data_IF_764952453307
#
_entry.id   IF_764952453307
#
_cell.length_a   1.000
_cell.length_b   1.000
_cell.length_c   1.000
_cell.angle_alpha   90.00
_cell.angle_beta   90.00
_cell.angle_gamma   90.00
#
_symmetry.space_group_name_H-M   'P 1'
#
loop_
_entity.id
_entity.type
_entity.pdbx_description
1 polymer ?
#
# COMPACT_ATOMS: atom_id res chain seq x y z
N UNK A 1 -0.54 16.37 8.85
CA UNK A 1 -2.07 16.00 8.27
C UNK A 1 -2.06 15.93 7.01
N UNK A 2 -2.90 15.07 6.39
CA UNK A 2 -2.93 14.35 5.05
C UNK A 2 -3.13 15.37 4.06
N UNK A 3 -4.16 16.26 4.09
CA UNK A 3 -3.91 17.74 3.59
C UNK A 3 -3.06 18.24 3.08
N UNK A 4 -1.91 18.23 3.74
CA UNK A 4 -0.65 19.17 3.18
C UNK A 4 -0.23 18.36 2.54
N UNK A 5 -0.42 16.98 1.92
CA UNK A 5 0.71 16.03 1.56
C UNK A 5 0.23 16.89 -0.55
N UNK A 6 -1.01 16.95 -0.56
CA UNK A 6 -1.13 17.62 -1.69
C UNK A 6 -0.49 19.06 -2.25
N UNK A 7 0.37 19.91 -1.40
CA UNK A 7 0.48 20.97 -1.54
C UNK A 7 2.37 20.27 -1.49
N UNK A 8 2.67 19.14 -1.13
CA UNK A 8 4.39 18.71 -0.88
C UNK A 8 4.63 18.70 -2.10
N UNK A 9 5.45 19.42 -2.40
CA UNK A 9 6.18 19.57 -4.09
C UNK A 9 7.35 18.33 -3.98
N UNK A 10 7.95 17.76 -5.23
CA UNK A 10 8.54 17.20 -5.46
C UNK A 10 10.09 17.18 -5.18
N UNK A 11 9.94 18.87 -5.16
CA UNK A 11 11.50 19.25 -4.91
C UNK A 11 12.18 19.34 -3.79
N UNK A 12 10.91 18.62 -2.63
CA UNK A 12 11.39 18.24 -0.95
C UNK A 12 11.07 16.87 -0.95
N UNK A 13 11.19 16.13 -1.86
CA UNK A 13 10.86 14.98 -1.64
C UNK A 13 12.22 14.51 -1.10
N UNK A 14 12.85 13.21 -0.18
CA UNK A 14 13.97 12.64 0.07
C UNK A 14 14.22 11.49 -0.56
N UNK A 15 12.98 10.97 -1.66
CA UNK A 15 13.47 9.98 -2.83
C UNK A 15 13.01 11.06 -3.97
N UNK A 16 14.09 10.32 -5.02
CA UNK A 16 13.15 10.53 -5.99
C UNK A 16 12.18 9.88 -7.06
N UNK A 17 11.79 8.98 -6.62
CA UNK A 17 10.49 7.86 -7.08
C UNK A 17 9.04 7.76 -6.27
N UNK A 18 9.63 8.48 -4.72
CA UNK A 18 8.46 8.29 -4.00
C UNK A 18 8.16 9.18 -2.98
N UNK A 19 7.84 9.59 -2.15
CA UNK A 19 7.75 10.50 -0.78
C UNK A 19 6.97 9.57 0.53
N UNK A 20 7.41 9.55 1.54
CA UNK A 20 6.61 8.11 2.18
C UNK A 20 6.78 9.43 3.52
N UNK A 21 4.65 9.50 3.74
CA UNK A 21 4.38 10.42 5.25
C UNK A 21 3.72 9.53 6.03
N UNK A 22 4.19 9.68 7.37
CA UNK A 22 3.16 8.99 8.23
C UNK A 22 2.32 10.16 8.72
N UNK A 23 0.99 9.35 9.17
CA UNK A 23 -0.47 10.61 9.77
C UNK A 23 -0.36 10.72 10.71
N UNK A 24 -0.27 12.12 11.23
CA UNK A 24 0.10 11.80 12.96
C UNK A 24 -1.34 11.36 13.55
N UNK A 25 -2.14 12.09 13.08
CA UNK A 25 -3.71 11.41 14.14
C UNK A 25 -3.69 9.83 13.83
N UNK A 26 -3.05 8.84 12.94
CA UNK A 26 -2.75 7.55 12.96
C UNK A 26 -1.30 7.07 12.55
N UNK A 27 -0.43 7.17 13.09
CA UNK A 27 1.04 6.61 13.04
C UNK A 27 1.52 5.39 12.22
N UNK A 28 0.56 4.40 12.21
CA UNK A 28 0.44 3.06 11.93
C UNK A 28 -0.10 3.23 10.22
N UNK A 29 -0.43 3.97 9.96
CA UNK A 29 -0.92 4.20 8.44
C UNK A 29 0.01 5.65 7.71
N UNK A 30 1.18 4.03 6.91
CA UNK A 30 1.68 4.91 5.92
C UNK A 30 1.45 5.41 4.50
N UNK A 31 1.49 6.41 4.18
CA UNK A 31 1.25 6.98 3.03
C UNK A 31 2.23 7.52 2.00
N UNK A 32 2.09 6.66 0.77
CA UNK A 32 2.87 7.06 -0.44
C UNK A 32 2.62 7.50 -1.01
N UNK A 33 3.21 8.53 -1.71
CA UNK A 33 3.15 9.51 -2.58
C UNK A 33 4.56 9.32 -3.91
N UNK A 34 3.64 8.64 -5.07
CA UNK A 34 4.05 7.98 -6.26
C UNK A 34 4.48 9.29 -7.26
N UNK A 35 5.73 9.38 -7.75
CA UNK A 35 6.22 9.94 -8.90
C UNK A 35 5.34 9.90 -10.10
N UNK A 36 5.11 9.06 -10.31
CA UNK A 36 3.99 8.42 -11.59
C UNK A 36 3.22 7.31 -11.78
N UNK A 37 2.67 6.54 -12.00
CA UNK A 37 2.05 5.13 -12.27
C UNK A 37 2.90 4.51 -12.48
N UNK A 38 4.15 4.27 -13.52
CA UNK A 38 4.90 3.59 -13.94
C UNK A 38 5.78 3.24 -12.26
N UNK A 39 5.94 3.96 -11.58
CA UNK A 39 6.52 3.59 -10.26
C UNK A 39 5.77 2.97 -9.11
N UNK A 40 4.17 3.62 -9.29
CA UNK A 40 3.63 3.17 -8.36
C UNK A 40 3.08 1.37 -8.61
N UNK A 41 3.33 0.92 -10.21
CA UNK A 41 2.81 0.07 -10.33
C UNK A 41 4.03 -0.96 -10.18
N UNK A 42 5.65 -0.50 -10.38
CA UNK A 42 6.49 -1.07 -10.34
C UNK A 42 6.75 -2.06 -8.19
N UNK A 43 5.99 -1.28 -7.82
CA UNK A 43 5.82 -1.44 -5.92
C UNK A 43 4.36 -2.12 -5.60
N UNK A 44 3.32 -1.84 -6.47
CA UNK A 44 2.02 -2.54 -6.19
C UNK A 44 1.40 -3.44 -6.97
N UNK A 45 2.03 -3.29 -8.29
CA UNK A 45 0.69 -4.25 -9.53
C UNK A 45 0.59 -5.57 -9.06
N UNK A 46 1.92 -6.37 -8.57
CA UNK A 46 1.61 -7.31 -8.15
C UNK A 46 0.78 -7.67 -6.81
N UNK A 47 0.81 -6.98 -5.25
CA UNK A 47 0.32 -6.91 -4.58
C UNK A 47 -1.26 -6.96 -4.78
N UNK A 48 -1.72 -5.75 -5.43
CA UNK A 48 -2.81 -5.62 -5.94
C UNK A 48 -3.59 -7.10 -6.65
N UNK A 49 -2.73 -7.63 -7.52
CA UNK A 49 -3.25 -8.93 -8.26
C UNK A 49 -3.74 -9.43 -7.34
N UNK A 50 -2.49 -9.81 -6.08
CA UNK A 50 -2.81 -10.87 -5.02
C UNK A 50 -3.61 -10.94 -3.87
N UNK A 51 -4.24 -9.44 -4.29
CA UNK A 51 -5.53 -8.65 -3.12
C UNK A 51 -6.76 -9.12 -3.24
N UNK A 52 -6.96 -8.55 -4.59
CA UNK A 52 -8.02 -8.09 -4.24
C UNK A 52 -8.63 -8.08 -6.10
N UNK A 53 -7.38 -8.35 -7.10
CA UNK A 53 -7.72 -8.66 -8.56
C UNK A 53 -9.13 -10.15 -8.89
N UNK A 54 -10.07 -9.48 -8.83
CA UNK A 54 -10.95 -11.01 -8.94
C UNK A 54 -10.34 -12.19 -10.33
N UNK A 55 -10.07 -13.45 -9.84
CA UNK A 55 -9.41 -14.02 -10.96
C UNK A 55 -7.62 -14.75 -10.09
N UNK A 56 -7.15 -13.50 -9.68
CA UNK A 56 -5.73 -13.77 -9.42
C UNK A 56 -5.82 -13.51 -7.62
N UNK A 57 -6.24 -13.21 -6.80
CA UNK A 57 -6.49 -13.57 -5.36
C UNK A 57 -5.74 -14.68 -5.04
N UNK A 58 -4.18 -14.21 -3.93
CA UNK A 58 -3.46 -15.63 -3.52
C UNK A 58 -2.40 -15.51 -4.45
N UNK A 59 -2.57 -15.70 -5.87
CA UNK A 59 -1.36 -15.91 -6.68
C UNK A 59 -0.70 -14.74 -7.22
N UNK A 60 0.56 -15.72 -6.95
CA UNK A 60 1.90 -14.52 -7.30
C UNK A 60 2.14 -14.65 -9.17
N UNK A 61 1.84 -13.43 -9.68
CA UNK A 61 1.64 -13.21 -11.02
C UNK A 61 3.55 -12.89 -11.24
N UNK A 62 3.84 -14.33 -12.71
CA UNK A 62 5.18 -13.24 -13.20
C UNK A 62 4.86 -12.04 -13.34
N UNK A 63 6.15 -11.41 -13.90
CA UNK A 63 5.92 -10.01 -14.77
C UNK A 63 5.43 -9.58 -16.09
N UNK A 64 5.69 -10.62 -16.48
CA UNK A 64 4.90 -10.86 -17.89
C UNK A 64 3.75 -11.33 -18.50
N UNK A 65 3.37 -11.49 -17.37
CA UNK A 65 1.41 -12.06 -16.72
C UNK A 65 0.74 -10.88 -16.59
N UNK A 66 1.58 -9.65 -16.19
CA UNK A 66 1.28 -8.77 -15.67
C UNK A 66 1.43 -7.52 -16.33
N UNK A 67 2.33 -7.77 -17.17
CA UNK A 67 2.96 -6.63 -17.97
C UNK A 67 2.02 -5.55 -18.97
N UNK A 68 0.65 -5.89 -19.28
CA UNK A 68 -0.18 -5.80 -19.81
C UNK A 68 -1.35 -5.34 -19.36
N UNK A 69 -1.16 -5.35 -18.00
CA UNK A 69 -2.59 -5.61 -17.15
C UNK A 69 -2.40 -4.52 -16.56
N UNK A 70 -3.66 -3.44 -15.94
CA UNK A 70 -3.76 -2.02 -15.61
C UNK A 70 -3.97 -2.77 -14.07
N UNK A 71 -2.68 -1.85 -12.95
CA UNK A 71 -3.15 -2.14 -11.58
C UNK A 71 -4.30 -1.10 -11.50
N UNK A 72 -4.26 -0.03 -10.03
CA UNK A 72 -5.11 1.00 -9.61
C UNK A 72 -4.19 2.45 -9.38
N UNK A 73 -4.68 3.22 -9.84
CA UNK A 73 -4.06 4.41 -9.56
C UNK A 73 -4.19 4.96 -7.91
N UNK A 74 -5.06 4.18 -7.49
CA UNK A 74 -4.65 4.05 -5.56
C UNK A 74 -4.66 2.97 -5.01
N UNK A 75 -4.09 2.80 -3.85
CA UNK A 75 -4.08 1.57 -3.61
C UNK A 75 -4.65 1.58 -1.75
N UNK A 76 -5.33 0.76 -0.97
CA UNK A 76 -5.26 0.50 0.27
C UNK A 76 -5.07 -0.98 0.69
N UNK A 77 -3.46 -0.97 1.55
CA UNK A 77 -3.23 -2.11 1.71
C UNK A 77 -3.63 -2.86 3.59
N UNK A 78 -4.17 -3.54 4.71
CA UNK A 78 -3.87 -3.83 6.17
C UNK A 78 -2.67 -4.59 6.07
N UNK A 79 -1.88 -4.53 7.21
CA UNK A 79 -0.47 -5.51 7.45
C UNK A 79 -0.95 -6.95 6.98
N UNK A 80 -2.35 -7.47 7.52
CA UNK A 80 -2.37 -8.91 7.49
C UNK A 80 -2.42 -9.50 5.60
N UNK A 81 -2.94 -8.24 5.01
CA UNK A 81 -2.41 -8.72 3.29
C UNK A 81 -1.32 -8.59 2.93
N UNK A 82 -0.63 -7.80 3.25
CA UNK A 82 0.99 -7.06 3.19
C UNK A 82 1.77 -8.06 3.77
N UNK A 83 1.71 -8.94 5.16
CA UNK A 83 2.49 -10.11 5.44
C UNK A 83 2.15 -11.41 4.29
N UNK A 84 0.87 -11.37 4.00
CA UNK A 84 0.37 -12.88 3.13
C UNK A 84 1.34 -12.82 2.14
N UNK A 85 1.22 -11.52 1.27
CA UNK A 85 1.77 -11.21 0.02
C UNK A 85 3.35 -12.00 0.47
N UNK A 86 4.06 -10.97 1.53
CA UNK A 86 5.24 -11.32 1.46
C UNK A 86 5.57 -13.13 1.91
N UNK A 87 5.17 -13.49 2.75
CA UNK A 87 5.32 -14.87 3.21
C UNK A 87 4.93 -15.76 1.61
N UNK A 88 3.77 -15.54 1.20
CA UNK A 88 3.53 -16.42 0.10
C UNK A 88 4.77 -16.10 -0.90
N UNK A 89 5.32 -15.22 -0.89
CA UNK A 89 6.68 -15.05 -1.90
C UNK A 89 7.48 -15.66 -1.41
N UNK A 90 7.66 -15.54 -0.10
CA UNK A 90 8.90 -16.01 0.45
C UNK A 90 8.88 -17.78 0.49
N UNK A 91 7.75 -18.47 0.54
CA UNK A 91 7.81 -19.33 0.39
C UNK A 91 7.72 -20.59 -0.44
N UNK A 92 7.08 -19.83 -1.30
CA UNK A 92 7.28 -20.39 -2.61
C UNK A 92 8.89 -19.72 -3.76
N UNK A 93 9.15 -19.15 -2.99
CA UNK A 93 10.68 -18.58 -3.19
C UNK A 93 10.86 -17.95 -4.73
N UNK A 94 9.48 -17.24 -4.68
CA UNK A 94 9.40 -16.58 -5.77
C UNK A 94 10.05 -14.99 -5.72
N UNK A 95 10.70 -14.91 -6.66
CA UNK A 95 11.74 -13.20 -6.75
C UNK A 95 10.81 -12.54 -7.21
N UNK A 96 10.46 -11.17 -6.18
CA UNK A 96 10.14 -9.85 -6.03
C UNK A 96 11.24 -9.18 -6.76
N UNK A 97 10.32 -8.07 -7.50
CA UNK A 97 11.25 -7.10 -8.01
C UNK A 97 11.86 -6.17 -6.95
N UNK A 98 13.24 -5.12 -7.19
CA UNK A 98 13.69 -4.13 -6.42
C UNK A 98 12.83 -3.10 -5.62
N UNK A 99 11.36 -2.68 -6.67
CA UNK A 99 10.75 -2.12 -5.98
C UNK A 99 10.02 -2.70 -4.78
N UNK A 100 9.33 -3.79 -4.98
CA UNK A 100 8.92 -4.61 -3.97
C UNK A 100 9.64 -5.33 -3.02
N UNK A 101 10.82 -5.58 -2.71
CA UNK A 101 11.64 -5.75 -1.92
C UNK A 101 11.93 -4.46 -1.34
N UNK A 102 12.21 -3.07 -1.94
CA UNK A 102 11.95 -2.23 -0.74
C UNK A 102 10.69 -1.92 -0.60
N UNK A 103 9.97 -2.28 -0.67
CA UNK A 103 8.54 -1.79 0.08
C UNK A 103 8.56 -2.87 1.50
N UNK A 104 8.60 -3.84 1.32
CA UNK A 104 9.09 -5.39 2.00
C UNK A 104 9.92 -4.52 3.49
N UNK A 105 11.09 -3.60 2.85
CA UNK A 105 11.83 -3.36 3.86
C UNK A 105 11.23 -2.14 4.38
N UNK A 106 10.97 -1.07 4.07
CA UNK A 106 9.98 0.00 4.42
C UNK A 106 9.02 -0.45 5.64
N UNK A 107 8.32 -1.87 5.15
CA UNK A 107 7.16 -2.15 5.99
C UNK A 107 7.74 -3.52 7.21
N UNK A 108 8.59 -3.45 7.03
CA UNK A 108 9.45 -4.14 8.20
C UNK A 108 10.32 -3.28 9.29
N UNK A 109 10.89 -2.17 9.05
CA UNK A 109 11.04 -1.17 9.39
C UNK A 109 10.15 -0.08 10.46
N UNK A 110 9.33 -0.20 9.63
CA UNK A 110 7.70 0.28 10.12
C UNK A 110 6.50 -0.32 11.07
N UNK A 111 7.13 -1.54 11.42
CA UNK A 111 6.49 -2.84 12.08
C UNK A 111 4.94 -3.03 11.59
N UNK A 112 4.77 -2.69 10.18
CA UNK A 112 3.79 -3.31 9.43
C UNK A 112 3.15 -4.64 9.44
N UNK A 113 4.88 -5.39 8.83
CA UNK A 113 5.20 -6.64 9.02
C UNK A 113 6.00 -6.67 9.91
N UNK A 114 6.26 -7.98 10.20
CA UNK A 114 7.29 -8.70 11.11
C UNK A 114 8.01 -9.70 10.49
N UNK A 115 8.86 -10.30 11.41
CA UNK A 115 9.75 -11.57 11.12
C UNK A 115 10.12 -12.76 12.25
N UNK A 116 9.32 -13.36 12.46
CA UNK A 116 9.35 -14.52 13.02
C UNK A 116 10.21 -16.20 12.57
N UNK A 117 11.61 -16.16 13.07
CA UNK A 117 12.26 -17.17 12.33
C UNK A 117 12.36 -16.90 10.26
N UNK A 118 11.75 -18.07 10.01
CA UNK A 118 11.66 -17.65 8.19
C UNK A 118 10.03 -17.50 8.01
N UNK A 119 9.94 -17.01 8.84
CA UNK A 119 7.97 -16.61 8.62
C UNK A 119 8.13 -14.74 8.49
N UNK A 120 6.81 -14.40 7.57
CA UNK A 120 6.62 -13.38 7.41
C UNK A 120 5.41 -13.21 8.43
N UNK A 121 5.05 -12.26 9.51
CA UNK A 121 4.06 -12.27 10.59
C UNK A 121 2.96 -10.53 9.81
N UNK A 122 2.06 -10.28 10.25
CA UNK A 122 1.21 -9.36 10.24
C UNK A 122 2.06 -8.66 11.45
N UNK A 123 2.43 -7.17 11.61
CA UNK A 123 2.57 -6.00 12.71
C UNK A 123 0.89 -5.46 12.62
N UNK A 124 1.86 -4.06 12.98
CA UNK A 124 0.02 -3.02 13.15
C UNK A 124 0.14 -2.16 11.92
N UNK A 125 -0.68 -1.93 11.53
CA UNK A 125 -0.84 -0.63 10.17
C UNK A 125 -1.48 -0.93 9.24
N UNK A 126 -1.11 0.05 7.89
CA UNK A 126 -1.80 0.01 6.96
C UNK A 126 -1.12 0.78 5.82
N UNK A 127 -0.77 0.68 4.83
CA UNK A 127 -0.46 1.55 3.75
C UNK A 127 -1.71 2.08 2.81
N UNK A 128 -1.52 3.69 2.33
CA UNK A 128 -2.51 4.14 1.11
C UNK A 128 -1.19 4.61 0.44
N UNK A 129 -1.51 4.78 -1.06
CA UNK A 129 -1.13 5.07 -1.78
C UNK A 129 -1.62 5.97 -2.94
N UNK A 130 -0.63 7.18 -3.73
CA UNK A 130 -0.99 7.98 -4.52
C UNK A 130 0.13 8.05 -5.61
N UNK A 131 -0.19 8.72 -6.63
CA UNK A 131 0.84 9.10 -7.35
C UNK A 131 0.26 10.54 -7.77
N UNK A 132 1.26 11.65 -8.26
CA UNK A 132 1.35 12.90 -8.55
C UNK A 132 1.07 12.75 -10.26
N UNK A 133 0.98 11.95 -10.82
CA UNK A 133 0.30 12.03 -12.56
C UNK A 133 -1.25 11.62 -12.23
N UNK A 134 -1.95 11.32 -11.10
CA UNK A 134 -3.24 11.47 -10.91
C UNK A 134 -3.74 13.15 -11.03
N UNK A 135 -4.60 13.76 -11.54
CA UNK A 135 -5.00 15.09 -11.21
C UNK A 135 -5.23 15.51 -9.82
N UNK A 136 -5.31 16.33 -9.69
CA UNK A 136 -5.43 17.27 -8.11
C UNK A 136 -7.19 16.80 -7.50
N UNK A 137 -7.72 16.85 -8.16
CA UNK A 137 -9.22 16.79 -7.86
C UNK A 137 -9.22 14.95 -7.34
N UNK A 138 -8.74 14.13 -8.26
CA UNK A 138 -8.62 12.59 -7.90
C UNK A 138 -7.46 12.21 -6.88
N UNK A 139 -6.90 13.15 -6.96
CA UNK A 139 -5.64 12.83 -5.76
C UNK A 139 -6.12 13.19 -4.33
N UNK A 140 -6.82 14.14 -4.57
CA UNK A 140 -8.19 14.60 -3.56
C UNK A 140 -8.88 13.70 -3.05
N UNK A 141 -9.65 13.32 -3.83
CA UNK A 141 -10.43 12.10 -3.37
C UNK A 141 -10.23 10.92 -2.86
N UNK A 142 -8.95 10.23 -3.99
CA UNK A 142 -8.12 8.84 -3.29
C UNK A 142 -7.79 9.34 -2.10
N UNK A 143 -7.25 10.55 -1.82
CA UNK A 143 -6.92 10.76 -0.26
C UNK A 143 -7.44 10.56 0.97
N UNK A 144 -8.53 10.72 0.22
CA UNK A 144 -10.19 11.00 1.39
C UNK A 144 -10.34 9.33 1.51
N UNK A 145 -10.44 9.03 0.46
CA UNK A 145 -11.01 7.42 0.41
C UNK A 145 -10.04 6.55 0.96
N UNK A 146 -8.66 6.23 0.11
CA UNK A 146 -8.08 5.24 0.85
C UNK A 146 -7.65 5.54 2.33
N UNK A 147 -7.48 6.86 2.70
CA UNK A 147 -7.07 7.16 4.28
C UNK A 147 -8.47 6.74 4.96
N UNK A 148 -9.89 6.66 4.26
CA UNK A 148 -10.60 5.85 5.37
C UNK A 148 -10.60 4.84 5.50
N UNK A 149 -10.20 3.83 4.43
CA UNK A 149 -9.58 2.34 4.40
C UNK A 149 -8.79 2.44 5.21
N UNK A 150 -8.02 3.02 5.27
CA UNK A 150 -6.41 2.79 6.27
C UNK A 150 -7.38 3.23 7.40
N UNK A 151 -8.00 3.98 8.27
CA UNK A 151 -8.62 4.17 9.85
C UNK A 151 -9.07 3.10 9.80
N UNK A 152 -10.30 2.36 9.04
CA UNK A 152 -11.05 1.46 8.93
C UNK A 152 -10.26 0.33 9.57
N UNK A 153 -9.13 -0.36 8.96
CA UNK A 153 -8.13 -1.29 9.00
C UNK A 153 -7.79 -1.19 11.01
N UNK A 154 -7.57 -0.14 10.85
CA UNK A 154 -6.39 0.33 12.36
C UNK A 154 -7.46 0.50 13.23
N UNK A 155 -8.54 1.12 13.35
CA UNK A 155 -9.33 1.26 14.43
C UNK A 155 -10.73 0.84 14.41
N UNK A 156 -10.64 0.09 15.64
CA UNK A 156 -11.56 -0.56 15.64
C UNK A 156 -12.88 -0.27 16.18
N UNK A 157 -13.12 0.66 16.92
CA UNK A 157 -14.40 1.38 17.27
C UNK A 157 -14.74 2.48 15.67
N UNK A 158 -14.30 2.63 14.75
CA UNK A 158 -14.69 3.09 13.96
C UNK A 158 -15.14 2.36 12.96
N UNK A 159 -14.50 0.65 12.85
CA UNK A 159 -14.69 0.09 11.69
C UNK A 159 -16.64 -0.67 12.58
N UNK A 160 -16.69 -0.88 13.88
CA UNK A 160 -17.77 -1.15 14.06
C UNK A 160 -18.70 -0.04 14.37
N UNK A 161 -18.36 1.75 14.25
CA UNK A 161 -19.53 2.44 13.54
C UNK A 161 -19.82 2.74 12.64
N UNK A 162 -18.79 2.22 11.19
CA UNK A 162 -19.02 2.23 10.02
C UNK A 162 -19.95 0.64 9.72
N UNK A 163 -19.74 -0.61 10.80
CA UNK A 163 -21.23 -1.73 10.12
C UNK A 163 -22.06 -1.15 10.77
N UNK A 164 -21.89 -1.15 11.71
CA UNK A 164 -23.17 -0.49 12.44
C UNK A 164 -24.14 0.24 11.27
N UNK A 165 -23.93 1.69 10.50
CA UNK A 165 -24.54 2.24 9.60
C UNK A 165 -25.14 1.22 8.35
N UNK A 166 -24.63 0.30 8.40
CA UNK A 166 -24.73 -0.42 7.41
C UNK A 166 -25.60 -1.90 7.23
N UNK A 167 -25.95 -2.14 8.36
CA UNK A 167 -26.60 -3.01 9.06
C UNK A 167 -28.01 -2.67 8.73
#
# INVERSE_FOLDING_TARGET
DPGLIRFWPQSKWRHNEFELFSWEAFPSILIFDFANYQIQDEFLKRLAFFVEKSGYVGTLMKDEEIASLHGYNAHDYKAESLAAFFETAQSQNFQLNQSELLLRHILLENGIIKTEGNKILKGEGAIISLSQESPNYLRNSFLCHEGMHGVFFIDEDYRVYINDLYN
#
